data_IF_133338537442
#
_entry.id   IF_133338537442
#
_cell.length_a   1.000
_cell.length_b   1.000
_cell.length_c   1.000
_cell.angle_alpha   90.00
_cell.angle_beta   90.00
_cell.angle_gamma   90.00
#
_symmetry.space_group_name_H-M   'P 1'
#
loop_
_entity.id
_entity.type
_entity.pdbx_description
1 polymer ?
#
# COMPACT_ATOMS: atom_id res chain seq x y z
N UNK A 1 4.39 22.35 -13.09
CA UNK A 1 3.16 22.21 -12.67
C UNK A 1 2.08 21.38 -13.66
N UNK A 2 2.38 20.35 -13.33
CA UNK A 2 0.80 19.14 -13.93
C UNK A 2 -0.08 20.31 -14.21
N UNK A 3 -1.19 20.13 -15.68
CA UNK A 3 -2.18 20.32 -15.67
C UNK A 3 -3.03 19.73 -15.34
N UNK A 4 -3.66 19.77 -14.25
CA UNK A 4 -4.54 18.40 -13.85
C UNK A 4 -5.55 18.70 -15.24
N UNK A 5 -6.12 17.80 -15.65
CA UNK A 5 -6.81 18.01 -16.72
C UNK A 5 -8.56 17.79 -16.17
N UNK A 6 -9.36 18.31 -16.28
CA UNK A 6 -11.03 18.69 -16.02
C UNK A 6 -11.69 17.40 -15.66
N UNK A 7 -11.40 16.36 -16.69
CA UNK A 7 -11.76 14.87 -16.13
C UNK A 7 -11.13 14.01 -14.40
N UNK A 8 -10.24 14.56 -13.91
CA UNK A 8 -9.83 14.00 -12.59
C UNK A 8 -10.33 14.56 -12.00
N UNK A 9 -11.49 15.66 -11.83
CA UNK A 9 -12.26 15.96 -11.14
C UNK A 9 -13.91 15.32 -11.36
N UNK A 10 -13.95 14.47 -12.10
CA UNK A 10 -15.19 14.01 -12.76
C UNK A 10 -14.98 12.42 -12.19
N UNK A 11 -13.73 11.64 -12.43
CA UNK A 11 -13.53 10.45 -12.12
C UNK A 11 -12.57 10.21 -11.23
N UNK A 12 -12.75 9.30 -10.90
CA UNK A 12 -11.51 8.41 -9.64
C UNK A 12 -11.65 7.15 -10.38
N UNK A 13 -10.35 6.76 -11.31
CA UNK A 13 -10.03 5.52 -11.80
C UNK A 13 -8.99 4.37 -10.68
N UNK A 14 -9.59 3.68 -10.25
CA UNK A 14 -8.67 2.83 -9.59
C UNK A 14 -8.26 1.77 -10.27
N UNK A 15 -7.05 1.43 -10.51
CA UNK A 15 -6.11 0.32 -11.35
C UNK A 15 -5.95 -1.03 -10.31
N UNK A 16 -6.15 -1.78 -10.58
CA UNK A 16 -5.84 -3.22 -10.03
C UNK A 16 -5.18 -4.22 -10.73
N UNK A 17 -3.45 -4.45 -10.58
CA UNK A 17 -2.46 -5.20 -11.52
C UNK A 17 -2.97 -6.50 -11.30
N UNK A 18 -3.07 -7.39 -12.43
CA UNK A 18 -2.78 -8.66 -11.95
C UNK A 18 -1.72 -9.37 -10.90
N UNK A 19 -0.51 -8.34 -10.61
CA UNK A 19 0.44 -8.97 -9.97
C UNK A 19 0.83 -7.75 -8.85
N UNK A 20 -0.13 -7.47 -8.25
CA UNK A 20 -0.19 -5.92 -7.24
C UNK A 20 0.47 -6.39 -5.81
N UNK A 21 1.97 -6.01 -5.92
CA UNK A 21 2.13 -6.50 -4.19
C UNK A 21 1.55 -5.71 -3.42
N UNK A 22 1.25 -6.77 -2.24
CA UNK A 22 0.44 -5.88 -0.89
C UNK A 22 1.41 -5.53 -0.50
N UNK A 23 2.77 -5.61 -0.06
CA UNK A 23 3.37 -4.57 0.92
C UNK A 23 3.81 -3.19 0.22
N UNK A 24 3.93 -3.39 -0.67
CA UNK A 24 4.03 -1.69 -1.28
C UNK A 24 2.59 -1.02 -1.59
N UNK A 25 1.54 -1.55 -1.85
CA UNK A 25 0.56 -1.15 -2.11
C UNK A 25 0.15 -0.06 -0.35
N UNK A 26 0.50 -1.48 0.91
CA UNK A 26 0.12 -0.99 2.02
C UNK A 26 0.51 0.28 2.45
N UNK A 27 2.12 -0.15 2.19
CA UNK A 27 3.23 0.94 2.49
C UNK A 27 3.09 2.25 1.86
N UNK A 28 2.80 2.64 0.50
CA UNK A 28 2.30 3.38 -0.14
C UNK A 28 1.07 4.51 0.62
N UNK A 29 0.08 3.85 0.95
CA UNK A 29 -0.43 3.95 2.17
C UNK A 29 -1.19 4.05 3.27
N UNK A 30 0.24 3.71 3.70
CA UNK A 30 -0.79 3.31 5.17
C UNK A 30 -0.78 4.86 5.88
N UNK A 31 0.05 5.75 5.70
CA UNK A 31 -0.55 7.45 6.10
C UNK A 31 -1.92 7.59 6.46
N UNK A 32 -3.06 7.11 4.82
CA UNK A 32 -4.44 7.05 4.80
C UNK A 32 -5.04 6.34 5.52
N UNK A 33 -4.84 4.72 5.72
CA UNK A 33 -5.20 3.66 6.17
C UNK A 33 -4.79 3.85 7.63
N UNK A 34 -3.96 4.18 8.24
CA UNK A 34 -3.61 3.91 9.66
C UNK A 34 -3.61 5.27 10.52
N UNK A 35 -3.46 6.87 9.73
CA UNK A 35 -3.53 8.05 10.65
C UNK A 35 -4.86 7.88 11.38
N UNK A 36 -5.07 8.21 12.50
CA UNK A 36 -6.36 8.83 13.27
C UNK A 36 -6.48 10.01 13.78
N UNK A 37 -6.55 10.80 13.64
CA UNK A 37 -6.47 12.15 14.48
C UNK A 37 -7.19 12.19 15.42
N UNK A 38 -7.54 10.84 16.34
CA UNK A 38 -8.11 11.04 17.35
C UNK A 38 -7.91 11.24 18.76
N UNK A 39 -8.15 12.19 19.36
CA UNK A 39 -7.22 12.61 20.51
C UNK A 39 -7.08 11.61 21.53
N UNK A 40 -8.05 10.12 21.60
CA UNK A 40 -7.04 9.30 21.93
C UNK A 40 -5.50 8.66 22.16
N UNK A 41 -4.80 9.23 20.49
CA UNK A 41 -4.26 8.51 20.69
C UNK A 41 -2.45 9.37 20.95
N UNK A 42 -3.35 11.04 21.47
CA UNK A 42 -2.39 11.88 21.76
C UNK A 42 -0.98 11.06 22.52
N UNK A 43 -1.53 11.20 23.71
CA UNK A 43 -0.40 10.05 24.65
C UNK A 43 0.25 9.28 24.10
N UNK A 44 -0.35 8.45 23.54
CA UNK A 44 0.79 7.52 22.97
C UNK A 44 1.47 7.86 21.70
N UNK A 45 1.11 8.51 20.82
CA UNK A 45 1.82 9.37 19.87
C UNK A 45 3.29 10.35 20.83
N UNK A 46 2.51 10.76 21.91
CA UNK A 46 3.69 11.99 22.24
C UNK A 46 4.86 10.79 23.18
N UNK A 47 4.36 10.03 23.53
CA UNK A 47 5.48 8.85 23.84
C UNK A 47 6.10 8.24 23.31
N UNK A 48 5.24 7.97 21.86
CA UNK A 48 6.00 7.15 20.81
C UNK A 48 7.62 8.09 20.59
N UNK A 49 6.93 9.40 20.08
CA UNK A 49 7.91 10.77 19.81
C UNK A 49 9.02 10.98 20.97
N UNK A 50 8.72 10.68 22.12
CA UNK A 50 9.89 10.47 22.84
C UNK A 50 11.20 9.51 23.29
N UNK A 51 10.67 8.29 22.84
CA UNK A 51 11.27 7.26 22.48
C UNK A 51 11.83 7.40 21.28
N UNK A 52 11.45 7.63 20.25
CA UNK A 52 12.17 8.27 18.94
C UNK A 52 13.16 9.22 19.08
N UNK A 53 12.94 10.04 19.83
CA UNK A 53 14.08 11.10 20.49
C UNK A 53 14.98 10.48 21.07
N UNK A 54 15.20 9.39 22.05
CA UNK A 54 16.29 8.75 23.06
C UNK A 54 16.77 8.04 21.99
N UNK A 55 16.21 7.32 21.34
CA UNK A 55 16.67 6.50 20.02
C UNK A 55 17.66 7.09 19.28
N UNK A 56 17.09 7.99 18.62
CA UNK A 56 17.78 9.41 18.00
C UNK A 56 19.10 9.56 18.43
N UNK A 57 19.56 9.94 20.28
CA UNK A 57 20.19 10.34 20.50
C UNK A 57 21.24 9.26 20.64
N UNK A 58 20.50 8.04 21.33
CA UNK A 58 22.00 6.88 21.26
C UNK A 58 22.19 6.36 20.18
N UNK A 59 21.58 6.58 19.13
CA UNK A 59 21.85 6.63 17.81
C UNK A 59 23.32 7.10 17.49
N UNK A 60 22.94 8.64 17.56
CA UNK A 60 24.27 9.95 17.52
C UNK A 60 25.70 9.63 18.05
N UNK A 61 25.84 8.75 19.56
CA UNK A 61 25.83 8.76 20.34
C UNK A 61 27.21 7.33 19.75
N UNK A 62 27.08 6.54 18.39
CA UNK A 62 27.08 5.47 18.68
C UNK A 62 29.04 5.48 18.28
N UNK A 63 29.88 4.93 18.85
CA UNK A 63 31.29 4.84 18.64
C UNK A 63 32.07 5.07 16.91
N UNK A 64 31.20 4.61 15.81
CA UNK A 64 31.92 4.32 14.68
C UNK A 64 30.94 6.34 14.53
N UNK A 65 29.78 6.22 14.95
CA UNK A 65 29.72 7.94 14.46
C UNK A 65 30.44 9.23 14.83
N UNK A 66 30.42 8.75 15.81
CA UNK A 66 32.04 9.85 16.76
C UNK A 66 33.19 9.61 16.28
N UNK A 67 33.59 8.46 15.54
CA UNK A 67 34.85 8.09 15.05
C UNK A 67 35.17 8.69 13.28
N UNK A 68 33.66 8.72 12.87
CA UNK A 68 33.45 9.20 11.83
C UNK A 68 33.61 10.76 11.85
N UNK A 69 32.88 11.39 13.04
CA UNK A 69 33.03 13.25 13.17
C UNK A 69 34.59 13.75 13.55
N UNK A 70 35.13 12.82 14.39
CA UNK A 70 36.71 13.00 14.33
C UNK A 70 37.52 13.12 12.97
N UNK A 71 37.44 11.89 12.29
CA UNK A 71 37.98 11.72 11.08
C UNK A 71 37.73 12.93 9.84
N UNK A 72 36.37 13.45 10.09
CA UNK A 72 35.98 14.44 9.04
C UNK A 72 36.07 16.36 9.31
N UNK A 73 36.20 16.01 9.81
CA UNK A 73 36.51 17.15 10.81
C UNK A 73 37.98 18.06 10.18
N UNK A 74 38.98 17.41 10.58
CA UNK A 74 40.57 18.09 10.06
C UNK A 74 40.65 18.20 8.72
N UNK A 75 39.67 16.93 7.77
CA UNK A 75 39.75 17.29 6.70
C UNK A 75 38.57 17.98 5.99
N UNK A 76 37.86 18.65 6.31
CA UNK A 76 36.98 19.66 5.91
C UNK A 76 37.58 21.05 6.67
N UNK A 77 38.30 21.25 7.12
CA UNK A 77 38.88 22.30 7.90
C UNK A 77 40.35 22.47 7.04
N UNK A 78 40.79 21.60 6.35
CA UNK A 78 41.71 22.18 4.67
C UNK A 78 40.61 22.75 3.37
N UNK A 79 39.60 22.39 3.58
CA UNK A 79 38.89 23.51 2.42
C UNK A 79 38.71 24.83 2.56
N UNK A 80 38.21 24.44 3.87
CA UNK A 80 37.90 25.99 4.70
C UNK A 80 38.03 25.96 6.32
N UNK A 81 38.58 27.39 6.70
CA UNK A 81 39.19 27.73 7.74
C UNK A 81 38.63 28.37 9.04
N UNK A 82 37.03 27.78 8.80
CA UNK A 82 35.59 28.17 9.96
C UNK A 82 36.45 27.09 10.99
N UNK A 83 36.10 28.16 12.17
CA UNK A 83 35.79 27.68 13.63
C UNK A 83 34.38 26.60 13.79
N UNK A 84 34.19 25.39 12.44
CA UNK A 84 33.16 24.85 12.41
C UNK A 84 33.09 23.61 12.95
N UNK A 85 32.59 22.90 13.61
CA UNK A 85 32.12 21.28 14.32
C UNK A 85 31.07 20.53 13.21
N UNK A 86 31.69 19.82 12.58
CA UNK A 86 30.92 18.56 11.66
C UNK A 86 30.12 17.33 13.20
N UNK A 87 28.80 17.31 12.79
CA UNK A 87 27.76 16.56 13.87
C UNK A 87 27.02 15.92 12.99
N UNK A 88 27.33 14.22 12.91
CA UNK A 88 25.76 13.11 12.46
C UNK A 88 24.68 12.95 13.20
N UNK A 89 23.43 13.64 13.32
CA UNK A 89 22.56 12.93 13.29
C UNK A 89 21.51 12.06 13.13
N UNK A 90 20.78 11.13 14.04
CA UNK A 90 20.03 10.35 13.36
C UNK A 90 18.60 11.03 13.76
N UNK A 91 17.65 10.99 12.50
CA UNK A 91 16.33 11.96 12.46
C UNK A 91 15.03 10.95 12.08
N UNK A 92 15.21 10.03 13.01
CA UNK A 92 13.80 9.26 12.94
C UNK A 92 12.82 9.48 13.75
N UNK A 93 11.91 10.06 12.76
CA UNK A 93 10.40 10.67 13.47
C UNK A 93 9.32 9.94 13.45
N UNK A 94 8.11 10.00 14.13
CA UNK A 94 6.69 9.26 14.11
C UNK A 94 6.32 8.95 12.66
N UNK A 95 6.38 10.06 12.02
CA UNK A 95 6.07 9.82 10.21
C UNK A 95 6.83 8.78 9.48
N UNK A 96 7.86 8.45 9.76
CA UNK A 96 8.36 7.32 9.02
C UNK A 96 7.56 5.91 9.66
N UNK A 97 7.32 5.58 11.03
CA UNK A 97 7.20 4.76 11.61
C UNK A 97 6.01 4.15 11.03
N UNK A 98 5.17 4.58 9.99
CA UNK A 98 4.49 4.11 9.05
C UNK A 98 4.40 3.70 7.97
N UNK A 99 5.99 3.70 7.71
CA UNK A 99 6.36 2.98 6.69
C UNK A 99 7.04 1.45 7.09
N UNK A 100 6.92 1.39 7.99
CA UNK A 100 7.93 -0.35 8.33
C UNK A 100 6.60 -0.67 9.33
N UNK A 101 5.13 -0.68 9.43
CA UNK A 101 4.29 -1.24 9.72
C UNK A 101 3.90 -2.38 8.44
N UNK A 102 3.93 -3.85 8.95
CA UNK A 102 3.24 -4.68 7.70
C UNK A 102 2.37 -5.46 8.53
N UNK A 103 1.20 -5.60 7.36
CA UNK A 103 -0.22 -6.56 7.70
C UNK A 103 0.51 -7.83 7.88
N UNK A 104 -0.37 -8.67 9.15
CA UNK A 104 -0.04 -10.11 9.56
C UNK A 104 -1.70 -10.34 9.53
N UNK A 105 -1.81 -11.40 9.08
CA UNK A 105 -2.66 -12.51 8.93
C UNK A 105 -2.92 -13.75 10.34
N UNK A 106 -3.74 -13.51 10.94
CA UNK A 106 -4.10 -14.54 12.22
C UNK A 106 -5.07 -15.46 12.11
N UNK A 107 -4.72 -17.09 12.26
CA UNK A 107 -5.42 -17.77 11.87
C UNK A 107 -6.10 -18.21 13.49
N UNK A 108 -7.71 -18.33 13.05
CA UNK A 108 -8.42 -18.27 14.65
C UNK A 108 -7.69 -19.22 15.65
N UNK A 109 -7.16 -20.30 15.13
CA UNK A 109 -6.33 -21.32 16.30
C UNK A 109 -5.45 -21.54 16.96
N UNK A 110 -4.18 -20.24 15.97
CA UNK A 110 -2.91 -20.35 16.08
C UNK A 110 -2.36 -18.59 16.96
N UNK A 111 -1.78 -19.15 17.81
CA UNK A 111 -0.82 -17.31 18.16
C UNK A 111 -0.06 -17.10 17.62
N UNK A 112 0.48 -18.40 16.40
CA UNK A 112 1.50 -17.67 15.54
C UNK A 112 0.75 -16.58 14.93
N UNK A 113 1.69 -15.30 14.57
CA UNK A 113 1.65 -14.07 13.41
C UNK A 113 2.51 -14.23 12.50
N UNK A 114 1.76 -14.96 10.98
CA UNK A 114 2.35 -15.12 9.85
C UNK A 114 2.24 -13.85 9.05
N UNK A 115 3.45 -13.38 8.51
CA UNK A 115 3.60 -12.42 7.60
C UNK A 115 2.77 -13.15 6.67
N UNK A 116 1.35 -13.10 6.15
CA UNK A 116 0.81 -13.64 4.79
C UNK A 116 0.84 -14.84 4.32
N UNK A 117 0.43 -15.75 4.52
CA UNK A 117 0.45 -17.17 4.61
C UNK A 117 -0.24 -17.25 2.87
N UNK A 118 0.57 -17.68 2.44
CA UNK A 118 -0.17 -17.48 0.89
C UNK A 118 -0.64 -16.54 0.05
N UNK A 119 -0.42 -16.69 -1.30
CA UNK A 119 -0.84 -15.23 -2.31
C UNK A 119 -2.17 -15.09 -2.50
N UNK A 120 -2.89 -16.17 -2.80
CA UNK A 120 -4.70 -16.22 -2.43
C UNK A 120 -5.10 -14.77 -1.21
N UNK A 121 -4.59 -15.34 -0.06
CA UNK A 121 -5.05 -14.50 0.84
C UNK A 121 -4.78 -12.63 0.62
N UNK A 122 -3.10 -13.00 0.06
CA UNK A 122 -2.60 -11.77 0.18
C UNK A 122 -3.54 -10.84 -1.04
N UNK A 123 -3.92 -11.89 -2.15
CA UNK A 123 -4.72 -11.07 -3.06
C UNK A 123 -5.76 -10.39 -2.74
N UNK A 124 -6.72 -11.39 -1.69
CA UNK A 124 -7.43 -11.08 -1.02
C UNK A 124 -7.74 -9.64 -0.12
N UNK A 125 -6.80 -9.75 0.68
CA UNK A 125 -6.19 -7.92 1.41
C UNK A 125 -6.15 -7.01 0.95
N UNK A 126 -5.38 -6.93 -0.47
CA UNK A 126 -5.22 -6.37 -1.24
C UNK A 126 -6.53 -5.43 -1.77
N UNK A 127 -7.62 -6.54 -1.95
CA UNK A 127 -8.97 -6.01 -2.78
C UNK A 127 -9.46 -5.64 -1.43
N UNK A 128 -9.43 -5.74 -0.17
CA UNK A 128 -9.98 -5.08 1.09
C UNK A 128 -9.32 -3.82 1.14
N UNK A 129 -8.18 -3.93 1.12
CA UNK A 129 -7.07 -2.12 1.15
C UNK A 129 -8.35 -1.23 0.25
N UNK A 130 -7.78 -1.92 -1.04
CA UNK A 130 -8.18 -1.10 -2.52
C UNK A 130 -10.66 -0.52 -1.53
N UNK A 131 -10.77 -1.38 -1.20
CA UNK A 131 -12.01 -1.18 -0.99
C UNK A 131 -12.19 -0.05 -0.19
N UNK A 132 -11.62 -0.41 1.40
CA UNK A 132 -10.87 0.85 2.30
C UNK A 132 -10.67 2.13 1.83
N UNK A 133 -9.78 2.35 0.78
CA UNK A 133 -9.53 4.00 0.19
C UNK A 133 -10.46 4.03 -0.79
N UNK A 134 -11.33 3.15 -1.25
CA UNK A 134 -12.02 3.49 -2.26
C UNK A 134 -13.15 4.36 -1.59
N UNK A 135 -13.54 4.14 -0.68
CA UNK A 135 -14.64 4.76 0.65
C UNK A 135 -14.68 5.98 1.25
N UNK A 136 -13.60 6.52 1.04
CA UNK A 136 -12.69 8.17 1.59
C UNK A 136 -13.14 9.26 0.34
N UNK A 137 -13.02 8.36 -1.05
CA UNK A 137 -13.44 9.28 -2.37
C UNK A 137 -14.90 9.43 -2.55
N UNK A 138 -15.97 9.01 -1.87
CA UNK A 138 -17.31 8.32 -3.38
C UNK A 138 -18.08 9.59 -2.81
N UNK A 139 -18.25 11.23 -2.46
CA UNK A 139 -19.27 11.70 -2.47
C UNK A 139 -18.99 12.61 -3.55
N UNK A 140 -18.33 12.97 -4.20
CA UNK A 140 -17.83 13.87 -5.54
C UNK A 140 -17.89 13.37 -6.91
N UNK A 141 -17.10 12.02 -7.27
CA UNK A 141 -16.85 11.47 -8.68
C UNK A 141 -17.27 10.35 -8.55
N UNK A 142 -17.01 10.08 -10.34
CA UNK A 142 -17.62 8.81 -10.66
C UNK A 142 -16.49 7.82 -10.12
N UNK A 143 -16.56 6.65 -9.78
CA UNK A 143 -15.54 5.69 -9.68
C UNK A 143 -15.76 4.43 -10.67
N UNK A 144 -14.23 4.58 -11.38
CA UNK A 144 -14.14 3.90 -12.73
C UNK A 144 -13.18 2.43 -11.89
N UNK A 145 -13.22 0.87 -11.86
CA UNK A 145 -12.45 -0.24 -11.72
C UNK A 145 -12.10 -1.16 -12.73
N UNK A 146 -10.54 -0.87 -12.93
CA UNK A 146 -10.09 -1.18 -13.33
C UNK A 146 -9.39 -2.86 -13.07
N UNK A 147 -9.43 -3.83 -12.91
CA UNK A 147 -8.84 -5.13 -12.21
C UNK A 147 -8.58 -5.92 -13.69
N UNK A 148 -7.37 -6.19 -13.39
CA UNK A 148 -6.82 -7.37 -13.79
C UNK A 148 -6.68 -8.83 -13.40
N UNK A 149 -7.40 -9.88 -14.18
CA UNK A 149 -7.21 -11.17 -13.89
C UNK A 149 -6.66 -11.36 -12.47
N UNK A 150 -8.60 -11.36 -11.61
CA UNK A 150 -8.67 -11.34 -9.82
C UNK A 150 -8.58 -12.49 -9.48
N UNK A 151 -8.62 -13.52 -10.21
CA UNK A 151 -8.53 -14.55 -10.08
C UNK A 151 -7.17 -15.56 -10.07
N UNK A 152 -6.50 -14.75 -10.48
CA UNK A 152 -5.09 -14.83 -9.85
C UNK A 152 -4.42 -15.97 -8.41
N UNK A 153 -3.57 -16.89 -8.67
CA UNK A 153 -3.86 -17.58 -6.99
C UNK A 153 -4.88 -17.63 -6.03
N UNK A 154 -6.33 -17.15 -6.78
CA UNK A 154 -7.01 -17.65 -5.72
C UNK A 154 -7.51 -19.02 -6.20
N UNK A 155 -8.17 -19.98 -4.73
CA UNK A 155 -8.67 -20.93 -4.84
C UNK A 155 -10.00 -20.68 -5.46
N UNK A 156 -10.56 -22.03 -6.26
CA UNK A 156 -12.11 -21.57 -6.39
C UNK A 156 -13.42 -21.12 -5.65
N UNK A 157 -13.16 -21.17 -4.21
CA UNK A 157 -14.04 -21.13 -3.44
C UNK A 157 -14.01 -19.16 -3.25
N UNK A 158 -12.49 -18.85 -3.13
CA UNK A 158 -12.41 -17.29 -3.05
C UNK A 158 -12.65 -16.52 -4.25
N UNK A 159 -12.08 -17.37 -5.35
CA UNK A 159 -13.13 -16.68 -7.15
C UNK A 159 -14.46 -16.36 -6.93
N UNK A 160 -15.52 -17.17 -5.93
CA UNK A 160 -16.54 -17.23 -6.04
C UNK A 160 -17.32 -16.23 -5.19
N UNK A 161 -16.42 -16.13 -3.85
CA UNK A 161 -16.60 -15.18 -3.01
C UNK A 161 -16.38 -13.58 -3.27
N UNK A 162 -14.96 -13.52 -4.24
CA UNK A 162 -14.40 -12.38 -5.15
C UNK A 162 -15.63 -11.78 -6.07
N UNK A 163 -16.66 -12.50 -6.67
CA UNK A 163 -17.47 -12.61 -7.59
C UNK A 163 -18.76 -12.10 -6.99
N UNK A 164 -18.64 -12.69 -5.95
CA UNK A 164 -20.18 -11.75 -5.02
C UNK A 164 -19.41 -10.67 -4.19
N UNK A 165 -18.68 -10.06 -4.39
CA UNK A 165 -18.43 -8.88 -3.68
C UNK A 165 -18.27 -7.91 -5.36
N UNK A 166 -17.70 -8.13 -6.19
CA UNK A 166 -17.80 -7.49 -7.13
C UNK A 166 -19.15 -7.05 -8.19
N UNK A 167 -19.86 -7.84 -8.06
CA UNK A 167 -20.97 -8.07 -8.76
C UNK A 167 -22.37 -7.67 -8.05
N UNK A 168 -22.55 -8.06 -6.65
CA UNK A 168 -23.22 -7.89 -5.91
C UNK A 168 -23.09 -6.16 -5.35
N UNK A 169 -22.57 -5.78 -4.94
CA UNK A 169 -22.11 -4.36 -4.32
C UNK A 169 -22.00 -3.32 -5.35
N UNK A 170 -22.96 -2.73 -5.09
CA UNK A 170 -23.60 -1.37 -6.12
C UNK A 170 -22.35 -0.12 -5.71
N UNK A 171 -21.33 -0.46 -5.40
CA UNK A 171 -19.97 0.41 -5.53
C UNK A 171 -19.24 0.30 -6.63
N UNK A 172 -19.08 -0.91 -6.90
CA UNK A 172 -18.52 -1.27 -8.27
C UNK A 172 -19.30 -0.87 -9.70
N UNK A 173 -19.92 0.10 -10.10
CA UNK A 173 -20.88 -0.10 -10.90
C UNK A 173 -20.37 0.15 -11.99
N UNK A 174 -19.28 1.01 -12.05
CA UNK A 174 -17.90 1.21 -13.60
C UNK A 174 -16.94 0.04 -13.47
N UNK A 175 -16.93 -0.95 -13.05
CA UNK A 175 -15.81 -2.26 -13.39
C UNK A 175 -15.89 -2.44 -14.96
N UNK A 176 -14.12 -2.85 -15.10
CA UNK A 176 -13.97 -3.34 -16.27
C UNK A 176 -12.86 -3.97 -16.17
N UNK A 177 -13.44 -6.00 -16.46
CA UNK A 177 -12.47 -6.58 -15.54
C UNK A 177 -11.55 -7.82 -16.78
N UNK A 178 -10.42 -7.95 -16.48
CA UNK A 178 -9.84 -9.00 -17.42
C UNK A 178 -9.90 -10.26 -17.00
N UNK A 179 -10.16 -11.44 -17.29
CA UNK A 179 -10.67 -12.69 -16.76
C UNK A 179 -10.34 -14.24 -17.56
N UNK A 180 -9.78 -14.88 -17.13
CA UNK A 180 -10.05 -16.09 -17.72
C UNK A 180 -10.84 -17.46 -16.95
N UNK A 181 -11.34 -17.02 -15.92
CA UNK A 181 -11.98 -18.24 -14.73
C UNK A 181 -13.22 -17.75 -15.22
N UNK A 182 -14.36 -18.95 -15.58
CA UNK A 182 -15.49 -19.10 -15.11
C UNK A 182 -16.29 -18.47 -13.86
N UNK A 183 -15.33 -18.78 -12.87
CA UNK A 183 -15.74 -18.91 -11.25
C UNK A 183 -16.27 -16.88 -11.07
N UNK A 184 -15.15 -16.46 -11.52
CA UNK A 184 -15.10 -14.86 -11.27
C UNK A 184 -16.47 -14.57 -12.03
N UNK A 185 -16.93 -14.96 -12.87
CA UNK A 185 -17.93 -15.04 -13.89
C UNK A 185 -19.57 -15.49 -13.16
N UNK A 186 -19.58 -16.08 -11.78
CA UNK A 186 -20.63 -16.83 -11.25
C UNK A 186 -22.07 -16.06 -10.81
N UNK A 187 -21.67 -15.11 -10.20
CA UNK A 187 -22.79 -14.23 -9.94
C UNK A 187 -23.26 -12.97 -10.76
N UNK A 188 -22.71 -13.30 -12.41
CA UNK A 188 -23.27 -12.14 -13.28
C UNK A 188 -24.46 -11.94 -13.59
N UNK A 189 -25.20 -11.72 -13.51
CA UNK A 189 -26.46 -11.64 -14.24
C UNK A 189 -26.63 -10.40 -15.32
N UNK A 190 -26.16 -9.04 -15.43
CA UNK A 190 -25.62 -8.17 -16.40
C UNK A 190 -24.20 -7.72 -16.45
N UNK A 191 -23.89 -8.27 -17.59
CA UNK A 191 -22.80 -8.17 -17.63
C UNK A 191 -22.60 -7.86 -19.58
N UNK A 192 -21.84 -6.91 -20.02
CA UNK A 192 -21.28 -6.82 -21.14
C UNK A 192 -20.56 -8.02 -21.51
N UNK A 193 -20.31 -8.88 -21.92
CA UNK A 193 -18.77 -10.13 -22.14
C UNK A 193 -17.95 -9.51 -23.49
N UNK A 194 -16.90 -9.52 -23.76
CA UNK A 194 -16.18 -9.26 -24.52
C UNK A 194 -15.30 -9.93 -24.24
N UNK A 195 -15.38 -11.20 -25.73
CA UNK A 195 -14.33 -12.19 -25.96
C UNK A 195 -13.07 -11.63 -26.94
N UNK A 196 -11.54 -11.69 -26.41
CA UNK A 196 -10.62 -11.58 -27.48
C UNK A 196 -10.19 -13.08 -28.28
N UNK A 197 -10.17 -13.05 -29.10
CA UNK A 197 -9.68 -14.25 -29.77
C UNK A 197 -8.45 -13.84 -31.09
N UNK A 198 -7.48 -14.50 -31.46
CA UNK A 198 -6.54 -13.93 -32.44
C UNK A 198 -6.88 -14.74 -33.88
N UNK A 199 -7.51 -14.01 -34.63
CA UNK A 199 -7.78 -14.80 -36.19
C UNK A 199 -6.65 -15.27 -36.82
N UNK A 200 -5.41 -14.88 -36.37
CA UNK A 200 -4.43 -15.35 -37.25
C UNK A 200 -3.23 -16.88 -36.84
N UNK A 201 -4.35 -16.91 -36.22
CA UNK A 201 -3.91 -18.87 -36.18
C UNK A 201 -4.29 -19.71 -37.46
N UNK A 202 -4.16 -19.69 -38.79
CA UNK A 202 -3.45 -20.58 -39.44
C UNK A 202 -3.27 -21.93 -39.39
N UNK A 203 -3.84 -22.63 -38.64
CA UNK A 203 -3.02 -23.83 -38.45
C UNK A 203 -2.87 -24.62 -39.61
N UNK A 204 -1.69 -24.34 -40.08
CA UNK A 204 -1.00 -26.00 -41.25
C UNK A 204 -0.61 -26.82 -40.75
#
# INVERSE_FOLDING_TARGET
RGTYYEIDYVFNVTYIDAYVDLYTLFKKNANKLLVNDKEEDKDILENINNICTSLNDEISNLSGIKAFEEKIEPKYKKYRHDNISISVKSEIAVKGLYSNIVPYIKQDDDESLYPTSGEGRKKLLVYSIFDLLSQDEEDKKINIFLIEEPENHLHRSMQIALSHTLFVDDKYQYLFMTTHSPHVLSEMDKVNLIRLYNENKTVS
#
